data_IF_865931626983
#
_entry.id   IF_865931626983
#
_cell.length_a   1.000
_cell.length_b   1.000
_cell.length_c   1.000
_cell.angle_alpha   90.00
_cell.angle_beta   90.00
_cell.angle_gamma   90.00
#
_symmetry.space_group_name_H-M   'P 1'
#
loop_
_entity.id
_entity.type
_entity.pdbx_description
1 polymer ?
#
# COMPACT_ATOMS: atom_id res chain seq x y z
N UNK A 1 22.30 -29.00 -23.06
CA UNK A 1 22.46 -27.97 -22.91
C UNK A 1 21.61 -27.46 -21.28
N UNK A 2 22.01 -26.63 -20.27
CA UNK A 2 20.93 -26.85 -19.04
C UNK A 2 20.52 -25.68 -19.42
N UNK A 3 19.40 -25.29 -18.75
CA UNK A 3 18.32 -24.71 -18.88
C UNK A 3 18.79 -24.09 -17.67
N UNK A 4 18.86 -23.07 -17.51
CA UNK A 4 19.47 -22.04 -15.70
C UNK A 4 17.29 -21.83 -15.68
N UNK A 5 17.59 -22.78 -14.67
CA UNK A 5 16.10 -22.50 -14.00
C UNK A 5 16.69 -20.98 -13.02
N UNK A 6 16.30 -19.79 -13.84
CA UNK A 6 16.18 -18.39 -12.93
C UNK A 6 14.40 -18.64 -12.59
N UNK A 7 14.28 -19.04 -10.98
CA UNK A 7 13.53 -18.90 -10.82
C UNK A 7 13.05 -17.39 -10.39
N UNK A 8 12.56 -16.81 -11.61
CA UNK A 8 11.47 -15.96 -11.26
C UNK A 8 10.86 -15.21 -10.33
N UNK A 9 10.89 -15.03 -9.33
CA UNK A 9 10.21 -13.98 -7.70
C UNK A 9 9.49 -13.22 -8.39
N UNK A 10 7.86 -13.74 -8.30
CA UNK A 10 6.78 -13.09 -8.83
C UNK A 10 6.49 -11.84 -7.76
N UNK A 11 6.40 -10.31 -7.96
CA UNK A 11 5.63 -9.93 -7.43
C UNK A 11 4.28 -9.92 -7.34
N UNK A 12 3.70 -10.10 -6.14
CA UNK A 12 2.70 -10.54 -5.20
C UNK A 12 1.55 -9.08 -5.14
N UNK A 13 0.66 -8.63 -5.71
CA UNK A 13 -0.14 -7.58 -5.53
C UNK A 13 -1.60 -7.78 -4.74
N UNK A 14 -2.06 -7.42 -3.71
CA UNK A 14 -3.43 -7.56 -2.92
C UNK A 14 -3.98 -6.17 -2.99
N UNK A 15 -4.62 -6.31 -4.08
CA UNK A 15 -6.00 -4.62 -4.25
C UNK A 15 -6.95 -5.07 -3.61
N UNK A 16 -7.76 -4.38 -2.89
CA UNK A 16 -9.04 -4.70 -2.32
C UNK A 16 -9.29 -3.08 -1.51
N UNK A 17 -11.08 -3.21 -1.79
CA UNK A 17 -11.80 -2.47 -1.17
C UNK A 17 -12.56 -2.76 0.22
N UNK A 18 -12.28 -2.50 1.63
CA UNK A 18 -12.67 -2.95 2.35
C UNK A 18 -13.96 -2.56 3.22
N UNK A 19 -14.22 -1.45 2.96
CA UNK A 19 -15.72 -0.94 3.32
C UNK A 19 -15.68 -0.22 4.68
N UNK A 20 -14.59 0.00 5.04
CA UNK A 20 -14.16 0.10 6.20
C UNK A 20 -14.69 -0.44 7.33
N UNK A 21 -14.95 -1.80 6.96
CA UNK A 21 -15.48 -3.56 7.55
C UNK A 21 -14.24 -4.13 9.08
N UNK A 22 -14.60 -3.72 9.54
CA UNK A 22 -13.37 -4.51 10.71
C UNK A 22 -13.37 -5.98 10.28
N UNK A 23 -14.38 -6.52 10.04
CA UNK A 23 -14.12 -8.66 9.43
C UNK A 23 -13.37 -8.14 7.86
N UNK A 24 -13.80 -7.40 6.91
CA UNK A 24 -12.92 -7.50 5.81
C UNK A 24 -11.29 -7.21 6.22
N UNK A 25 -10.77 -6.42 7.11
CA UNK A 25 -9.52 -6.08 6.90
C UNK A 25 -8.93 -7.39 7.99
N UNK A 26 -9.56 -8.11 8.82
CA UNK A 26 -8.96 -9.17 9.53
C UNK A 26 -8.71 -10.69 8.13
N UNK A 27 -9.94 -10.58 7.15
CA UNK A 27 -9.71 -11.39 6.03
C UNK A 27 -8.72 -10.65 5.20
N UNK A 28 -8.57 -9.55 4.75
CA UNK A 28 -7.37 -9.06 4.28
C UNK A 28 -5.93 -9.39 5.00
N UNK A 29 -5.72 -8.94 6.41
CA UNK A 29 -4.43 -9.62 6.87
C UNK A 29 -4.43 -11.06 6.89
N UNK A 30 -5.15 -12.23 6.86
CA UNK A 30 -4.96 -13.57 6.78
C UNK A 30 -4.73 -13.86 5.64
N UNK A 31 -5.52 -13.21 4.61
CA UNK A 31 -5.36 -13.26 3.14
C UNK A 31 -4.05 -13.02 2.51
N UNK A 32 -3.30 -11.55 3.11
CA UNK A 32 -2.01 -11.11 2.54
C UNK A 32 -1.08 -12.24 3.46
N UNK A 33 -1.01 -12.69 4.72
CA UNK A 33 -0.16 -13.33 4.87
C UNK A 33 -0.46 -14.66 4.77
N UNK A 34 -1.32 -15.24 4.08
CA UNK A 34 -1.30 -17.25 3.88
C UNK A 34 -0.40 -16.97 2.44
N UNK A 35 -0.74 -15.51 1.49
CA UNK A 35 -0.52 -15.48 -0.01
C UNK A 35 0.95 -15.14 -0.18
N UNK A 36 2.37 -14.71 1.05
CA UNK A 36 3.23 -13.97 1.13
C UNK A 36 2.67 -12.84 -0.19
N UNK A 37 1.92 -11.95 0.01
CA UNK A 37 1.84 -10.73 -0.32
C UNK A 37 2.90 -9.77 -0.26
N UNK A 38 3.30 -9.03 -0.89
CA UNK A 38 4.46 -8.32 -0.94
C UNK A 38 3.69 -6.63 -0.78
N UNK A 39 2.85 -6.32 -1.61
CA UNK A 39 2.34 -5.17 -1.75
C UNK A 39 0.77 -5.14 -1.43
N UNK A 40 0.30 -4.32 -0.28
CA UNK A 40 -1.25 -4.48 -0.07
C UNK A 40 -1.88 -2.72 -0.64
N UNK A 41 -2.56 -2.68 -1.52
CA UNK A 41 -3.51 -1.51 -1.95
C UNK A 41 -4.95 -1.60 -1.50
N UNK A 42 -5.41 -0.69 0.26
CA UNK A 42 -6.47 -0.84 0.70
C UNK A 42 -6.95 0.56 0.58
N UNK A 43 -8.10 0.34 -0.21
CA UNK A 43 -9.53 1.46 -0.35
C UNK A 43 -10.72 1.54 1.06
N UNK A 44 -10.77 2.91 1.48
CA UNK A 44 -11.80 2.39 2.74
C UNK A 44 -11.69 2.01 3.87
N UNK A 45 -10.33 2.26 4.82
CA UNK A 45 -9.96 1.45 6.00
C UNK A 45 -10.83 1.51 6.74
N UNK A 46 -10.68 0.48 7.59
CA UNK A 46 -11.57 1.21 9.55
C UNK A 46 -10.35 1.76 10.21
N UNK A 47 -11.52 3.48 10.34
CA UNK A 47 -10.77 4.36 11.19
C UNK A 47 -10.32 4.46 12.45
N UNK A 48 -10.75 3.16 13.27
CA UNK A 48 -10.27 3.39 14.49
C UNK A 48 -9.02 2.13 14.96
N UNK A 49 -8.97 1.60 13.68
CA UNK A 49 -7.40 0.76 13.22
C UNK A 49 -6.22 1.37 13.19
N UNK A 50 -5.25 1.31 13.95
CA UNK A 50 -3.99 2.24 13.60
C UNK A 50 -3.21 1.48 12.61
N UNK A 51 -2.88 2.17 11.23
CA UNK A 51 -2.57 1.20 10.04
C UNK A 51 -1.29 0.60 10.19
N UNK A 52 -0.65 1.28 10.91
CA UNK A 52 0.41 0.58 11.49
C UNK A 52 0.56 -0.78 12.21
N UNK A 53 0.13 -0.84 13.31
CA UNK A 53 -0.82 -2.03 14.20
C UNK A 53 -0.98 -3.31 13.67
N UNK A 54 -1.75 -2.81 12.53
CA UNK A 54 -2.68 -4.08 12.27
C UNK A 54 -1.77 -4.57 11.03
N UNK A 55 -0.93 -3.97 10.08
CA UNK A 55 -0.57 -4.30 9.06
C UNK A 55 1.20 -4.70 9.38
N UNK A 56 1.51 -4.08 10.52
CA UNK A 56 3.08 -4.35 11.65
C UNK A 56 3.10 -5.59 11.82
N UNK A 57 2.37 -6.23 12.36
CA UNK A 57 1.70 -7.05 12.50
C UNK A 57 2.13 -8.56 11.36
N UNK A 58 1.55 -8.77 10.09
CA UNK A 58 1.86 -9.40 8.73
C UNK A 58 3.34 -8.39 8.32
N UNK A 59 4.37 -9.60 9.09
CA UNK A 59 5.85 -9.65 8.91
C UNK A 59 6.49 -9.01 7.79
N UNK A 60 5.54 -9.60 6.77
CA UNK A 60 6.38 -9.90 5.39
C UNK A 60 5.58 -8.89 4.30
N UNK A 61 4.84 -7.67 4.59
CA UNK A 61 4.34 -6.74 3.60
C UNK A 61 5.47 -6.10 3.97
N UNK A 62 5.96 -5.64 2.10
CA UNK A 62 6.97 -4.67 1.83
C UNK A 62 6.27 -3.27 1.69
N UNK A 63 5.41 -2.95 0.84
CA UNK A 63 4.56 -1.71 0.54
C UNK A 63 2.81 -1.68 1.00
N UNK A 64 2.51 -0.65 1.98
CA UNK A 64 0.76 -0.35 1.62
C UNK A 64 0.58 1.14 1.11
N UNK A 65 -0.31 0.80 0.46
CA UNK A 65 -0.85 1.88 -0.20
C UNK A 65 -2.04 1.93 0.62
N UNK A 66 -2.74 2.79 0.68
CA UNK A 66 -3.99 3.24 1.24
C UNK A 66 -4.69 4.74 0.54
N UNK A 67 -6.10 3.92 -0.06
CA UNK A 67 -6.77 5.42 -0.27
C UNK A 67 -7.64 5.47 0.89
N UNK A 68 -7.98 7.15 0.82
CA UNK A 68 -8.82 7.66 1.96
C UNK A 68 -8.43 7.24 3.16
N UNK A 69 -7.02 7.27 3.82
CA UNK A 69 -6.75 7.04 4.96
C UNK A 69 -7.41 8.00 6.06
N UNK A 70 -7.42 7.60 7.28
CA UNK A 70 -7.88 7.79 8.26
C UNK A 70 -7.12 9.64 8.65
N UNK A 71 -6.82 10.40 8.25
CA UNK A 71 -5.76 11.59 8.40
C UNK A 71 -5.38 11.84 9.45
N UNK A 72 -5.84 11.70 10.97
CA UNK A 72 -5.31 12.00 12.29
C UNK A 72 -4.18 10.67 12.06
N UNK A 73 -4.51 9.39 11.67
CA UNK A 73 -3.87 8.67 12.09
C UNK A 73 -2.18 8.71 10.58
N UNK A 74 -2.76 8.95 9.57
CA UNK A 74 -1.58 9.09 8.55
C UNK A 74 -0.77 9.92 8.89
N UNK A 75 -1.12 11.18 9.43
CA UNK A 75 -0.19 12.34 9.92
C UNK A 75 0.66 11.87 11.16
N UNK A 76 0.42 11.43 12.19
CA UNK A 76 1.00 10.94 12.78
C UNK A 76 1.90 9.85 13.00
N UNK A 77 2.45 9.08 11.65
CA UNK A 77 3.14 7.82 11.18
C UNK A 77 4.12 8.54 9.45
N UNK A 78 5.09 7.04 9.59
CA UNK A 78 5.82 7.80 8.22
C UNK A 78 5.38 7.43 7.22
N UNK A 79 4.67 8.06 6.88
CA UNK A 79 3.44 7.50 5.59
C UNK A 79 4.09 8.66 4.20
N UNK A 80 4.21 8.43 3.35
CA UNK A 80 4.18 9.30 2.37
C UNK A 80 3.26 9.73 1.60
N UNK A 81 2.23 10.88 1.66
CA UNK A 81 1.35 11.17 1.80
C UNK A 81 0.65 12.08 0.62
N UNK A 82 -0.16 12.08 -0.24
CA UNK A 82 -0.63 13.13 -1.36
C UNK A 82 -0.58 14.19 -1.01
N UNK A 83 -1.04 15.53 -1.78
CA UNK A 83 -1.19 16.83 -1.10
C UNK A 83 -2.41 17.15 -0.44
N UNK A 84 -3.43 16.16 -0.68
CA UNK A 84 -4.79 16.53 0.33
C UNK A 84 -4.89 15.29 0.89
N UNK A 85 -4.02 14.42 1.56
CA UNK A 85 -4.48 13.71 2.24
C UNK A 85 -5.34 12.45 1.91
N UNK A 86 -5.33 12.09 0.54
CA UNK A 86 -6.56 11.09 -0.36
C UNK A 86 -5.90 9.55 -0.11
N UNK A 87 -4.33 10.00 -0.53
CA UNK A 87 -3.80 8.75 -0.44
C UNK A 87 -2.15 8.78 0.82
N UNK A 88 -2.40 7.81 0.86
CA UNK A 88 -0.80 6.85 1.93
C UNK A 88 -0.31 6.00 1.55
N UNK A 89 1.20 6.04 1.38
CA UNK A 89 2.00 5.10 0.84
C UNK A 89 2.99 4.86 2.70
N UNK A 90 3.10 3.38 3.07
CA UNK A 90 4.05 3.26 4.14
C UNK A 90 4.87 2.14 3.54
N UNK A 91 6.00 2.48 3.60
CA UNK A 91 7.54 2.25 3.09
C UNK A 91 7.94 1.35 4.44
N UNK A 92 7.74 -0.17 4.52
CA UNK A 92 8.11 -0.94 5.17
C UNK A 92 9.91 -1.33 4.96
N UNK A 93 10.01 -1.91 3.89
CA UNK A 93 10.93 -2.21 3.47
C UNK A 93 11.60 -1.33 2.68
N UNK A 94 12.94 -0.88 3.43
CA UNK A 94 13.52 0.76 2.58
C UNK A 94 14.64 -0.02 1.76
N UNK A 95 15.17 -1.81 1.32
CA UNK A 95 15.65 -2.02 0.85
C UNK A 95 15.19 -2.81 -1.11
N UNK A 96 14.20 -1.79 -1.20
CA UNK A 96 13.36 -1.99 -2.55
C UNK A 96 14.14 -1.41 -3.70
N UNK A 97 14.92 -0.89 -3.22
CA UNK A 97 15.82 -0.32 -4.83
C UNK A 97 14.39 1.40 -5.07
N UNK A 98 13.95 1.22 -4.29
CA UNK A 98 13.15 2.91 -4.71
C UNK A 98 14.32 4.08 -4.79
N UNK A 99 14.50 4.76 -5.68
CA UNK A 99 15.35 5.33 -6.17
C UNK A 99 14.35 7.10 -6.25
N UNK A 100 13.44 6.79 -5.60
CA UNK A 100 12.68 7.74 -5.47
C UNK A 100 10.90 8.33 -4.94
N UNK A 101 10.43 9.12 -4.80
CA UNK A 101 9.06 9.77 -4.93
C UNK A 101 8.62 10.70 -5.10
N UNK A 102 7.23 11.24 -6.08
CA UNK A 102 6.82 12.22 -6.17
C UNK A 102 4.97 12.26 -5.95
N UNK A 103 4.70 13.32 -5.52
CA UNK A 103 3.22 13.56 -5.04
C UNK A 103 2.53 14.47 -5.77
N UNK A 104 1.15 14.51 -5.88
CA UNK A 104 0.33 15.55 -6.07
C UNK A 104 -0.97 15.50 -5.49
N UNK A 105 -2.42 16.14 -6.09
CA UNK A 105 -3.46 15.85 -5.45
C UNK A 105 -4.06 14.50 -6.17
N UNK A 106 -4.47 13.82 -5.01
CA UNK A 106 -5.06 12.15 -5.23
C UNK A 106 -4.08 11.32 -5.68
N UNK A 107 -2.62 11.64 -5.44
CA UNK A 107 -1.95 10.35 -5.39
C UNK A 107 -0.54 10.50 -5.30
N UNK A 108 0.03 9.17 -5.03
CA UNK A 108 1.38 9.09 -4.60
C UNK A 108 2.45 8.01 -5.90
N UNK A 109 3.58 8.44 -5.72
CA UNK A 109 4.35 7.73 -7.06
C UNK A 109 5.43 7.29 -6.26
N UNK A 110 5.75 5.80 -6.01
CA UNK A 110 7.46 5.23 -6.11
C UNK A 110 7.94 5.20 -7.22
N UNK A 111 9.33 5.33 -7.14
CA UNK A 111 9.80 5.65 -8.38
C UNK A 111 10.97 4.05 -8.19
N UNK A 112 11.18 3.59 -9.25
CA UNK A 112 12.32 2.72 -9.29
C UNK A 112 13.13 3.00 -10.90
N UNK A 113 14.34 2.53 -11.15
CA UNK A 113 14.98 2.67 -12.23
C UNK A 113 14.44 2.67 -13.88
N UNK A 114 13.36 1.54 -13.60
CA UNK A 114 12.58 0.47 -14.69
C UNK A 114 11.35 0.41 -14.66
N UNK A 115 10.72 1.22 -13.28
CA UNK A 115 8.98 1.02 -13.59
C UNK A 115 8.88 2.01 -12.19
N UNK A 116 7.44 2.58 -11.96
CA UNK A 116 7.06 3.22 -10.78
C UNK A 116 5.41 2.29 -10.51
N UNK A 117 5.43 2.92 -9.02
CA UNK A 117 4.36 2.40 -8.44
C UNK A 117 3.22 3.90 -7.81
N UNK A 118 2.05 3.54 -9.07
CA UNK A 118 1.33 4.55 -8.63
C UNK A 118 0.24 4.32 -8.08
N UNK A 119 -0.30 5.21 -6.51
CA UNK A 119 -1.23 5.10 -5.80
C UNK A 119 -2.12 6.73 -5.90
N UNK A 120 -3.39 5.82 -6.34
CA UNK A 120 -4.04 6.84 -6.96
C UNK A 120 -5.57 6.73 -5.83
N UNK A 121 -6.15 7.97 -5.60
CA UNK A 121 -7.64 7.88 -5.56
C UNK A 121 -8.48 8.92 -6.22
N UNK A 122 -9.12 8.84 -7.18
CA UNK A 122 -10.15 9.31 -8.18
C UNK A 122 -11.16 9.54 -6.90
N UNK A 123 -11.82 10.33 -6.28
CA UNK A 123 -13.16 10.89 -5.85
C UNK A 123 -13.79 11.04 -6.37
N UNK A 124 -15.04 10.67 -6.45
CA UNK A 124 -16.66 10.57 -7.23
C UNK A 124 -16.94 11.73 -6.61
N UNK A 125 -16.48 12.66 -5.87
CA UNK A 125 -17.02 14.02 -5.12
C UNK A 125 -16.35 14.94 -5.97
N UNK A 126 -15.54 15.06 -6.57
CA UNK A 126 -14.67 16.01 -7.10
C UNK A 126 -14.51 15.76 -8.64
N UNK A 127 -15.11 17.00 -9.05
CA UNK A 127 -14.46 16.89 -10.74
C UNK A 127 -13.13 16.66 -10.92
N UNK A 128 -12.93 16.25 -12.13
CA UNK A 128 -11.26 16.09 -12.22
C UNK A 128 -10.88 17.21 -12.88
#
# INVERSE_FOLDING_TARGET
>A
MPRSNTNIQKLKILQVNIGRAKTAQDILHATASARDIDIVIISEPNKKISMESNLASARDIDIVIISEPNKKISMESNFILDNKNNVAMYIRNKNLGICGHTKGNGYVCLKWKSWCLLGCYCSPNVDL
#
